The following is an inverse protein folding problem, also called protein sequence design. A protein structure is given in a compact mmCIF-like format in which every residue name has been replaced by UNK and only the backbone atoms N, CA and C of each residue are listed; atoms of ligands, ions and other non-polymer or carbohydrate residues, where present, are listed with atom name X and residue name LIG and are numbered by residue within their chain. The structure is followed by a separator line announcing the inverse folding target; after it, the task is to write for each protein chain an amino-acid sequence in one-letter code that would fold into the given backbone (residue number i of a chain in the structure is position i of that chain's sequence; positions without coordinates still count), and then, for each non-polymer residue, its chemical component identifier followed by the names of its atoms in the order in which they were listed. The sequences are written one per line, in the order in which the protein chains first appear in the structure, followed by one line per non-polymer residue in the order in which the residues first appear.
data_IF_338146662684
#
_entry.id   IF_338146662684
#
_cell.length_a   1.000
_cell.length_b   1.000
_cell.length_c   1.000
_cell.angle_alpha   90.00
_cell.angle_beta   90.00
_cell.angle_gamma   90.00
#
_symmetry.space_group_name_H-M   'P 1'
#
loop_
_entity.id
_entity.type
_entity.pdbx_description
1 polymer ?
#
# COMPACT_ATOMS: atom_id res chain seq x y z
N UNK A 1 -10.44 59.56 -10.30
CA UNK A 1 -11.64 60.22 -9.76
C UNK A 1 -13.11 59.29 -9.73
N UNK A 2 -13.56 59.08 -9.02
CA UNK A 2 -14.91 58.03 -8.93
C UNK A 2 -14.91 58.06 -7.14
N UNK A 3 -15.55 58.78 -6.35
CA UNK A 3 -15.57 59.04 -4.93
C UNK A 3 -17.23 57.50 -4.97
N UNK A 4 -16.93 56.33 -4.21
CA UNK A 4 -17.50 56.14 -2.96
C UNK A 4 -18.96 55.92 -2.99
N UNK A 5 -19.62 55.64 -1.74
CA UNK A 5 -19.04 54.24 -0.65
C UNK A 5 -20.89 53.63 -0.19
N UNK A 6 -20.46 52.63 0.76
CA UNK A 6 -21.59 51.61 0.86
C UNK A 6 -21.24 50.90 1.98
N UNK A 7 -20.95 51.51 3.09
CA UNK A 7 -21.25 50.72 4.43
C UNK A 7 -22.57 49.76 4.36
N UNK A 8 -21.92 48.36 5.02
CA UNK A 8 -22.74 47.89 6.16
C UNK A 8 -22.15 47.19 7.29
N UNK A 9 -21.88 47.65 8.47
CA UNK A 9 -21.56 46.81 9.38
C UNK A 9 -22.77 45.62 9.64
N UNK A 10 -22.78 44.70 10.23
CA UNK A 10 -23.03 44.12 11.77
C UNK A 10 -22.92 42.80 11.85
N UNK A 11 -21.65 42.60 12.85
CA UNK A 11 -21.91 42.00 14.77
C UNK A 11 -22.87 40.97 14.61
N UNK A 12 -22.34 40.07 14.82
CA UNK A 12 -22.87 38.92 15.61
C UNK A 12 -22.38 38.31 16.62
N UNK A 13 -21.60 38.58 17.90
CA UNK A 13 -21.21 37.80 19.12
C UNK A 13 -21.85 36.65 19.61
N UNK A 14 -21.44 35.72 19.41
CA UNK A 14 -21.87 34.35 20.14
C UNK A 14 -21.11 33.61 20.66
N UNK A 15 -20.56 33.85 21.83
CA UNK A 15 -19.37 33.29 22.94
C UNK A 15 -20.35 32.23 23.35
N UNK A 16 -20.14 30.74 23.19
CA UNK A 16 -20.68 29.47 24.04
C UNK A 16 -19.28 29.42 24.72
N UNK A 17 -19.27 29.32 25.72
CA UNK A 17 -18.87 29.20 27.14
C UNK A 17 -19.57 27.59 27.22
N UNK A 18 -18.88 26.62 27.09
CA UNK A 18 -19.86 25.37 28.06
C UNK A 18 -18.67 25.24 29.05
N UNK A 19 -19.34 25.35 30.20
CA UNK A 19 -18.76 24.73 31.72
C UNK A 19 -18.21 22.90 31.96
N UNK A 20 -16.63 23.56 32.53
CA UNK A 20 -16.45 21.62 33.11
C UNK A 20 -17.48 21.33 34.02
N UNK A 21 -18.00 20.25 34.37
CA UNK A 21 -18.33 19.42 35.86
C UNK A 21 -17.22 19.26 36.17
N UNK A 22 -16.21 19.93 37.44
CA UNK A 22 -15.57 18.88 38.67
C UNK A 22 -16.82 18.38 39.31
N UNK A 23 -17.07 17.17 39.78
CA UNK A 23 -16.86 16.72 41.39
C UNK A 23 -17.30 15.14 41.57
N UNK A 24 -16.46 14.72 42.23
CA UNK A 24 -16.78 13.49 43.62
C UNK A 24 -16.85 12.37 42.81
N UNK A 25 -16.05 11.32 42.96
CA UNK A 25 -15.95 10.77 44.39
C UNK A 25 -17.41 9.71 44.70
N UNK A 26 -16.71 8.64 44.44
CA UNK A 26 -17.28 7.20 44.23
C UNK A 26 -16.93 6.25 44.39
N UNK A 27 -16.41 5.68 45.63
CA UNK A 27 -15.75 4.04 46.17
C UNK A 27 -17.44 3.31 45.78
N UNK A 28 -17.16 2.32 45.21
CA UNK A 28 -18.10 1.42 44.61
C UNK A 28 -16.91 0.11 44.96
N UNK A 29 -17.78 -0.68 46.20
CA UNK A 29 -17.55 -1.97 47.12
C UNK A 29 -17.35 -2.84 45.96
N UNK A 30 -16.53 -3.89 46.17
CA UNK A 30 -16.30 -5.31 45.83
C UNK A 30 -17.21 -6.03 46.36
N UNK A 31 -18.60 -6.53 45.84
CA UNK A 31 -19.09 -7.74 45.98
C UNK A 31 -18.54 -9.24 45.90
N UNK A 32 -17.62 -9.61 46.88
CA UNK A 32 -17.55 -10.81 46.95
C UNK A 32 -18.90 -11.73 46.90
N UNK A 33 -18.67 -12.49 45.45
CA UNK A 33 -19.93 -13.52 45.50
C UNK A 33 -19.05 -14.31 45.88
N UNK A 34 -19.50 -15.39 47.03
CA UNK A 34 -18.37 -16.18 46.99
C UNK A 34 -19.87 -17.69 46.95
N UNK A 35 -19.97 -18.30 45.49
CA UNK A 35 -20.26 -19.37 45.04
C UNK A 35 -20.10 -20.67 45.67
N UNK A 36 -20.86 -22.09 46.00
CA UNK A 36 -20.54 -22.78 46.66
C UNK A 36 -20.00 -23.46 45.21
N UNK A 37 -18.77 -24.21 46.24
CA UNK A 37 -17.76 -25.03 45.88
C UNK A 37 -18.99 -25.97 45.25
N UNK A 38 -19.12 -27.08 44.23
CA UNK A 38 -19.60 -28.24 44.10
C UNK A 38 -18.14 -29.21 43.71
N UNK A 39 -18.20 -30.19 44.59
CA UNK A 39 -16.97 -30.67 44.19
C UNK A 39 -17.63 -32.25 42.76
N UNK A 40 -17.11 -32.10 41.56
CA UNK A 40 -17.11 -32.96 40.61
C UNK A 40 -17.45 -32.68 39.62
N UNK A 41 -16.08 -33.10 39.20
CA UNK A 41 -16.00 -33.41 37.27
C UNK A 41 -14.37 -33.52 37.21
N UNK A 42 -13.75 -33.89 37.45
CA UNK A 42 -12.26 -34.26 36.59
C UNK A 42 -12.49 -34.13 35.32
N UNK A 43 -12.33 -32.38 35.00
CA UNK A 43 -11.82 -32.64 33.60
C UNK A 43 -10.71 -32.87 33.07
N UNK A 44 -10.58 -33.79 32.70
CA UNK A 44 -8.71 -33.76 32.39
C UNK A 44 -8.62 -32.56 31.75
N UNK A 45 -6.88 -32.18 32.24
CA UNK A 45 -6.40 -31.05 31.48
C UNK A 45 -6.20 -31.44 29.70
N UNK A 46 -7.05 -30.10 29.14
CA UNK A 46 -6.94 -30.23 27.68
C UNK A 46 -6.11 -30.77 27.29
N UNK A 47 -5.54 -31.24 26.20
CA UNK A 47 -4.79 -31.67 25.58
C UNK A 47 -3.49 -30.72 25.06
N UNK A 48 -2.36 -30.40 25.52
CA UNK A 48 -1.87 -29.03 25.21
C UNK A 48 -1.72 -28.93 23.88
N UNK A 49 -2.11 -27.54 23.46
CA UNK A 49 -2.80 -27.41 21.94
C UNK A 49 -1.24 -27.23 21.30
N UNK A 50 -0.73 -28.27 20.61
CA UNK A 50 0.37 -28.45 19.62
C UNK A 50 1.21 -27.32 19.65
N UNK A 51 2.43 -27.10 20.40
CA UNK A 51 3.22 -26.01 19.29
C UNK A 51 3.43 -25.82 18.17
N UNK A 52 3.13 -24.75 18.09
CA UNK A 52 3.51 -24.49 16.08
C UNK A 52 4.33 -24.95 15.83
N UNK A 53 3.94 -26.28 14.91
CA UNK A 53 5.34 -26.47 14.16
C UNK A 53 6.04 -25.67 13.07
N UNK A 54 6.55 -24.78 13.76
CA UNK A 54 8.30 -23.69 13.20
C UNK A 54 8.27 -23.86 11.89
N UNK A 55 8.45 -25.37 11.47
CA UNK A 55 8.78 -25.64 10.00
C UNK A 55 8.17 -25.31 8.79
N UNK A 56 6.49 -25.49 9.27
CA UNK A 56 5.23 -25.11 8.21
C UNK A 56 5.53 -23.83 7.33
N UNK A 57 5.51 -22.56 8.13
CA UNK A 57 6.31 -20.93 7.72
C UNK A 57 7.31 -21.52 6.30
N UNK A 58 8.75 -21.64 7.22
CA UNK A 58 9.62 -22.11 6.09
C UNK A 58 9.36 -23.09 5.19
N UNK A 59 9.12 -24.38 5.09
CA UNK A 59 8.49 -24.84 4.23
C UNK A 59 7.70 -24.15 3.26
N UNK A 60 6.63 -23.61 3.90
CA UNK A 60 5.67 -22.39 2.92
C UNK A 60 6.44 -22.16 1.58
N UNK A 61 7.78 -21.13 2.37
CA UNK A 61 8.53 -19.71 1.62
C UNK A 61 9.29 -20.37 0.69
N UNK A 62 10.00 -22.04 1.13
CA UNK A 62 10.59 -22.68 0.34
C UNK A 62 9.61 -22.90 -0.83
N UNK A 63 8.76 -23.24 -0.94
CA UNK A 63 8.45 -23.82 -1.82
C UNK A 63 7.78 -22.40 -3.10
N UNK A 64 7.55 -21.71 -2.26
CA UNK A 64 7.03 -20.23 -2.81
C UNK A 64 8.26 -19.93 -3.82
N UNK A 65 9.17 -19.45 -3.11
CA UNK A 65 11.03 -19.54 -3.89
C UNK A 65 11.06 -20.59 -5.05
N UNK A 66 10.46 -21.64 -4.64
CA UNK A 66 10.94 -23.00 -5.73
C UNK A 66 9.70 -22.76 -7.04
N UNK A 67 8.58 -22.04 -6.82
CA UNK A 67 8.01 -21.57 -7.63
C UNK A 67 7.24 -23.16 -7.72
N UNK A 68 7.19 -24.01 -6.51
CA UNK A 68 5.89 -24.89 -6.53
C UNK A 68 4.53 -24.75 -5.67
N UNK A 69 3.81 -24.15 -7.03
CA UNK A 69 2.47 -23.33 -6.38
C UNK A 69 1.60 -23.92 -5.24
N UNK A 70 1.11 -25.07 -6.07
CA UNK A 70 0.66 -26.44 -5.28
C UNK A 70 0.63 -26.47 -4.11
N UNK A 71 2.02 -27.06 -3.54
CA UNK A 71 2.50 -26.87 -2.48
C UNK A 71 2.26 -25.38 -1.58
N UNK A 72 2.88 -24.39 -2.34
CA UNK A 72 2.52 -23.24 -1.27
C UNK A 72 0.67 -23.25 -1.62
N UNK A 73 0.32 -23.32 -2.02
CA UNK A 73 -1.71 -23.79 -1.44
C UNK A 73 -1.79 -24.51 -0.36
N UNK A 74 -1.20 -25.83 -0.67
CA UNK A 74 -1.76 -27.09 0.43
C UNK A 74 -1.20 -26.39 1.81
N UNK A 75 0.42 -25.79 2.05
CA UNK A 75 0.90 -25.55 3.04
C UNK A 75 0.44 -24.20 3.59
N UNK A 76 0.01 -23.15 2.95
CA UNK A 76 -0.70 -21.89 3.16
C UNK A 76 -2.57 -22.46 4.26
N UNK A 77 -3.18 -23.36 3.36
CA UNK A 77 -4.40 -23.91 3.37
C UNK A 77 -4.09 -24.76 5.61
N UNK A 78 -2.99 -25.57 5.18
CA UNK A 78 -2.51 -25.96 6.66
C UNK A 78 -1.89 -25.01 7.86
N UNK A 79 -1.13 -23.57 7.20
CA UNK A 79 -0.88 -22.56 7.96
C UNK A 79 -1.89 -22.03 8.85
N UNK A 80 -2.98 -21.67 7.71
CA UNK A 80 -4.45 -20.88 8.29
C UNK A 80 -5.78 -21.83 8.52
N UNK A 81 -5.35 -23.05 9.20
CA UNK A 81 -6.65 -24.38 9.28
C UNK A 81 -7.81 -24.23 8.50
N UNK A 82 -7.92 -23.93 7.13
CA UNK A 82 -8.71 -23.63 6.35
C UNK A 82 -8.15 -22.99 5.08
N UNK A 83 -9.09 -23.11 3.92
CA UNK A 83 -8.51 -22.49 2.21
C UNK A 83 -8.21 -21.31 2.57
N UNK A 84 -8.69 -20.47 3.55
CA UNK A 84 -8.26 -19.00 3.47
C UNK A 84 -9.68 -18.18 3.32
N UNK A 85 -10.50 -18.75 2.42
CA UNK A 85 -11.79 -18.20 2.21
C UNK A 85 -12.58 -17.49 2.96
N UNK A 86 -12.96 -16.67 2.79
CA UNK A 86 -14.03 -15.56 3.67
C UNK A 86 -15.23 -14.51 2.84
N UNK A 87 -16.35 -14.77 3.70
CA UNK A 87 -17.77 -14.12 3.57
C UNK A 87 -17.76 -12.65 3.84
N UNK A 88 -16.95 -12.28 5.11
CA UNK A 88 -17.11 -10.91 5.30
C UNK A 88 -16.11 -10.04 4.72
N UNK A 89 -16.06 -9.18 3.17
CA UNK A 89 -15.81 -8.21 2.60
C UNK A 89 -15.29 -7.03 3.16
N UNK A 90 -14.20 -6.36 3.50
CA UNK A 90 -14.48 -4.80 3.70
C UNK A 90 -15.14 -3.78 2.52
N UNK A 91 -16.43 -3.05 3.01
CA UNK A 91 -17.28 -2.69 1.88
C UNK A 91 -16.48 -1.75 0.75
N UNK A 92 -15.31 -1.02 1.73
CA UNK A 92 -14.60 -0.06 0.34
C UNK A 92 -13.79 -1.10 -0.73
N UNK A 93 -13.74 -2.25 -0.13
CA UNK A 93 -12.75 -3.22 -1.22
C UNK A 93 -13.73 -3.57 -2.29
N UNK A 94 -15.16 -4.11 -1.82
CA UNK A 94 -15.69 -5.07 -2.57
C UNK A 94 -16.44 -3.60 -3.34
N UNK A 95 -16.33 -2.17 -3.39
CA UNK A 95 -16.89 -0.81 -3.70
C UNK A 95 -15.51 -0.70 -5.43
N UNK A 96 -14.45 -0.79 -4.49
CA UNK A 96 -13.74 -0.51 -5.38
C UNK A 96 -13.16 -1.84 -6.57
N UNK A 97 -13.45 -3.05 -6.35
CA UNK A 97 -12.93 -4.07 -7.13
C UNK A 97 -14.38 -4.08 -7.73
N UNK A 98 -15.52 -3.55 -7.78
CA UNK A 98 -17.14 -3.06 -8.70
C UNK A 98 -16.55 -1.84 -9.41
N UNK A 99 -16.27 -1.22 -8.93
CA UNK A 99 -15.93 0.06 -9.68
C UNK A 99 -14.65 -0.25 -11.36
N UNK A 100 -14.10 -1.03 -10.72
CA UNK A 100 -12.97 -1.32 -12.00
C UNK A 100 -13.04 -2.81 -12.48
N UNK A 101 -14.73 -3.02 -12.67
CA UNK A 101 -15.53 -4.58 -13.27
C UNK A 101 -14.74 -5.55 -13.06
N UNK A 102 -14.55 -5.61 -11.64
CA UNK A 102 -14.11 -7.12 -11.27
C UNK A 102 -15.23 -7.41 -10.13
N UNK A 103 -15.61 -9.02 -9.59
CA UNK A 103 -16.17 -9.50 -8.71
C UNK A 103 -16.03 -9.31 -7.50
N UNK A 104 -16.35 -8.93 -6.32
CA UNK A 104 -16.09 -8.93 -5.42
C UNK A 104 -15.48 -9.88 -4.74
N UNK A 105 -15.99 -11.08 -5.11
CA UNK A 105 -15.63 -12.67 -4.96
C UNK A 105 -14.54 -13.33 -4.91
N UNK A 106 -13.51 -12.09 -5.90
CA UNK A 106 -12.18 -12.82 -6.08
C UNK A 106 -11.64 -12.30 -4.92
N UNK A 107 -12.15 -11.58 -3.77
CA UNK A 107 -11.30 -10.67 -2.49
C UNK A 107 -12.09 -12.12 -1.58
N UNK A 108 -12.94 -12.27 -1.42
CA UNK A 108 -13.38 -13.71 -0.87
C UNK A 108 -12.67 -15.73 -0.94
N UNK A 109 -12.55 -15.04 -2.38
CA UNK A 109 -12.25 -16.41 -2.79
C UNK A 109 -10.98 -17.05 -1.85
N UNK A 110 -10.92 -18.31 -2.16
CA UNK A 110 -9.76 -19.23 -1.17
C UNK A 110 -8.25 -19.00 -1.79
N UNK A 111 -7.27 -19.69 -1.45
CA UNK A 111 -5.87 -19.10 -1.85
C UNK A 111 -5.99 -20.20 -2.94
N UNK A 112 -5.33 -19.72 -3.60
CA UNK A 112 -4.89 -20.46 -5.42
C UNK A 112 -3.08 -20.20 -5.52
N UNK A 113 -3.05 -20.84 -6.72
CA UNK A 113 -1.64 -21.05 -7.00
C UNK A 113 -1.34 -19.01 -7.92
N UNK A 114 -2.15 -18.52 -8.08
CA UNK A 114 -2.09 -17.05 -8.07
C UNK A 114 -1.45 -16.46 -7.43
N UNK A 115 -1.71 -16.74 -6.15
CA UNK A 115 -1.33 -15.82 -4.52
C UNK A 115 0.13 -16.23 -4.49
N UNK A 116 0.46 -17.30 -4.62
CA UNK A 116 1.53 -18.01 -4.33
C UNK A 116 2.77 -17.14 -5.32
N UNK A 117 2.35 -16.78 -6.67
CA UNK A 117 2.93 -16.37 -7.50
C UNK A 117 3.47 -14.86 -7.24
N UNK A 118 2.49 -14.21 -6.59
CA UNK A 118 2.20 -12.86 -5.95
C UNK A 118 3.34 -12.61 -4.89
N UNK A 119 3.36 -13.46 -4.33
CA UNK A 119 4.43 -13.93 -2.80
C UNK A 119 5.62 -14.01 -3.35
N UNK A 120 5.69 -14.68 -4.79
CA UNK A 120 7.33 -14.93 -5.03
C UNK A 120 7.54 -13.71 -5.24
N UNK A 121 6.70 -12.61 -6.36
CA UNK A 121 7.44 -11.55 -6.87
C UNK A 121 7.82 -10.54 -5.19
N UNK A 122 6.93 -11.03 -4.12
CA UNK A 122 7.29 -9.67 -2.99
C UNK A 122 8.58 -10.51 -2.80
N UNK A 123 9.20 -11.40 -2.70
CA UNK A 123 9.95 -12.29 -2.19
C UNK A 123 11.49 -11.44 -2.82
N UNK A 124 11.34 -11.82 -4.32
CA UNK A 124 11.81 -11.12 -5.19
C UNK A 124 12.44 -9.80 -4.31
N UNK A 125 11.23 -8.72 -4.81
CA UNK A 125 11.42 -7.70 -3.96
C UNK A 125 12.61 -7.50 -2.30
N UNK A 126 12.22 -8.44 -1.53
CA UNK A 126 12.94 -8.69 -0.26
C UNK A 126 14.38 -8.56 -0.56
N UNK A 127 14.50 -9.98 -1.51
CA UNK A 127 15.72 -10.41 -2.04
C UNK A 127 16.69 -9.16 -2.05
N UNK A 128 15.94 -8.41 -3.56
CA UNK A 128 16.53 -7.30 -4.37
C UNK A 128 16.68 -6.14 -3.75
N UNK A 129 15.71 -5.73 -2.11
CA UNK A 129 16.00 -4.85 -1.19
C UNK A 129 17.63 -5.15 -0.39
N UNK A 130 17.57 -6.09 -0.28
CA UNK A 130 18.91 -6.69 0.51
C UNK A 130 18.76 -6.24 2.18
N UNK A 131 19.83 -6.76 2.59
CA UNK A 131 19.73 -6.23 3.97
C UNK A 131 19.52 -4.73 4.19
N UNK A 132 18.66 -4.01 5.23
CA UNK A 132 18.66 -2.99 5.48
C UNK A 132 19.84 -2.10 5.82
N UNK A 133 20.30 -1.39 5.28
CA UNK A 133 21.84 -0.51 5.64
C UNK A 133 20.81 0.55 6.59
N UNK A 134 21.18 0.90 7.72
CA UNK A 134 20.40 1.50 8.67
C UNK A 134 20.98 3.09 8.27
N UNK A 135 20.21 3.89 8.22
CA UNK A 135 21.08 5.44 7.93
C UNK A 135 20.47 6.23 6.38
N UNK A 136 20.74 7.67 6.48
CA UNK A 136 20.18 8.45 6.01
C UNK A 136 19.79 7.49 4.24
N UNK A 137 21.17 7.49 3.61
CA UNK A 137 21.49 6.59 2.29
C UNK A 137 20.80 5.94 2.20
N UNK A 138 20.21 5.17 2.82
CA UNK A 138 19.24 3.87 2.30
C UNK A 138 18.10 4.01 1.24
N UNK A 139 17.82 5.21 1.44
CA UNK A 139 16.66 5.45 0.25
C UNK A 139 17.54 6.11 -0.77
N UNK A 140 18.36 6.97 -0.66
CA UNK A 140 19.57 7.10 -1.55
C UNK A 140 19.84 6.01 -3.01
N UNK A 141 20.51 4.99 -1.80
CA UNK A 141 20.76 3.59 -2.07
C UNK A 141 19.91 2.98 -3.01
N UNK A 142 18.53 3.08 -2.69
CA UNK A 142 17.38 2.31 -3.57
C UNK A 142 16.49 2.78 -4.61
N UNK A 143 16.56 4.19 -4.22
CA UNK A 143 16.89 4.87 -5.83
C UNK A 143 17.73 5.21 -6.78
N UNK A 144 18.79 4.94 -6.34
CA UNK A 144 20.13 4.65 -7.48
C UNK A 144 19.85 3.40 -7.87
N UNK A 145 19.62 2.15 -7.46
CA UNK A 145 19.62 1.38 -8.14
C UNK A 145 18.23 0.97 -8.84
N UNK A 146 16.96 1.87 -8.93
CA UNK A 146 15.93 1.67 -9.27
C UNK A 146 16.39 3.02 -10.74
N UNK A 147 17.19 3.97 -10.60
CA UNK A 147 17.17 4.94 -11.55
C UNK A 147 18.29 4.62 -12.38
N UNK A 148 19.74 3.39 -12.16
CA UNK A 148 20.84 2.99 -12.81
C UNK A 148 20.26 1.75 -13.60
N UNK A 149 18.98 1.27 -13.15
CA UNK A 149 18.63 -0.19 -13.62
C UNK A 149 17.62 0.06 -14.87
N UNK A 150 16.45 0.91 -14.56
CA UNK A 150 15.09 0.97 -15.50
C UNK A 150 15.55 2.51 -16.39
N UNK A 151 15.18 2.01 -17.82
CA UNK A 151 15.33 3.37 -18.28
C UNK A 151 13.48 3.41 -18.90
N UNK A 152 12.68 4.91 -19.35
CA UNK A 152 11.70 5.51 -20.21
C UNK A 152 11.30 3.93 -21.39
N UNK A 153 10.09 3.95 -21.10
CA UNK A 153 9.53 2.99 -22.15
C UNK A 153 9.41 3.96 -23.22
N UNK A 154 9.93 3.13 -24.35
CA UNK A 154 9.24 3.90 -25.67
C UNK A 154 7.42 3.90 -26.01
N UNK A 155 7.06 4.53 -26.73
CA UNK A 155 5.21 4.71 -26.39
C UNK A 155 4.72 3.90 -27.25
N UNK A 156 5.70 2.96 -27.88
CA UNK A 156 4.95 1.57 -29.31
C UNK A 156 4.38 0.93 -28.87
N UNK A 157 4.60 0.97 -26.94
CA UNK A 157 4.09 -0.86 -26.79
C UNK A 157 2.83 -0.40 -24.90
N UNK A 158 1.94 0.48 -25.46
CA UNK A 158 0.70 0.46 -24.47
C UNK A 158 -0.03 -0.96 -23.95
N UNK A 159 -0.30 -1.53 -24.91
CA UNK A 159 -0.53 -2.98 -24.68
C UNK A 159 -0.12 -4.01 -23.87
N UNK A 160 0.78 -3.59 -23.36
CA UNK A 160 1.94 -4.45 -21.99
C UNK A 160 1.51 -3.67 -21.22
N UNK A 161 0.90 -3.32 -20.02
CA UNK A 161 0.75 -3.01 -18.77
C UNK A 161 1.85 -4.03 -17.88
N UNK A 162 2.78 -3.94 -17.63
CA UNK A 162 3.62 -5.17 -17.08
C UNK A 162 3.25 -5.03 -15.04
N UNK A 163 3.40 -5.46 -14.22
CA UNK A 163 3.51 -5.90 -13.38
C UNK A 163 4.84 -5.42 -12.38
N UNK A 164 5.39 -5.09 -11.36
CA UNK A 164 6.75 -4.22 -11.09
C UNK A 164 8.07 -5.16 -11.24
N UNK A 165 7.70 -6.30 -11.15
CA UNK A 165 8.84 -7.49 -11.17
C UNK A 165 9.30 -7.55 -12.83
N UNK A 166 8.00 -7.75 -13.65
CA UNK A 166 8.01 -7.08 -15.11
C UNK A 166 9.11 -6.22 -15.86
N UNK A 167 8.59 -5.08 -15.12
CA UNK A 167 9.13 -4.15 -15.11
C UNK A 167 10.59 -3.85 -14.71
N UNK A 168 10.88 -4.64 -13.50
CA UNK A 168 12.31 -4.83 -13.40
C UNK A 168 12.95 -5.38 -14.26
N UNK A 169 12.44 -6.61 -14.92
CA UNK A 169 13.04 -7.70 -16.08
C UNK A 169 13.53 -7.28 -17.38
N UNK A 170 12.16 -6.37 -17.73
CA UNK A 170 12.41 -5.69 -19.23
C UNK A 170 13.52 -4.63 -19.02
N UNK A 171 13.88 -3.88 -17.66
CA UNK A 171 14.54 -2.51 -17.49
C UNK A 171 14.21 -1.54 -18.31
N UNK A 172 12.77 -1.20 -18.14
CA UNK A 172 11.85 -0.27 -19.04
C UNK A 172 11.02 -0.34 -18.36
N UNK A 173 10.39 0.72 -18.04
CA UNK A 173 8.07 1.22 -17.84
C UNK A 173 8.38 3.06 -17.79
N UNK A 174 7.08 3.33 -18.14
CA UNK A 174 6.27 4.45 -17.64
C UNK A 174 6.91 4.51 -16.37
N UNK A 175 6.31 6.06 -16.66
CA UNK A 175 6.22 7.12 -14.97
C UNK A 175 5.92 6.07 -13.61
N UNK A 176 4.95 5.94 -13.54
CA UNK A 176 4.06 5.06 -12.86
C UNK A 176 4.47 3.40 -12.46
N UNK A 177 4.89 2.53 -13.10
CA UNK A 177 5.39 1.57 -13.33
C UNK A 177 7.00 1.68 -12.72
N UNK A 178 7.79 2.83 -12.86
CA UNK A 178 9.11 3.06 -12.24
C UNK A 178 9.01 3.75 -10.61
N UNK A 179 8.03 4.06 -10.52
CA UNK A 179 7.55 4.81 -9.22
C UNK A 179 7.07 3.43 -8.12
N UNK A 180 6.25 2.48 -9.25
CA UNK A 180 5.77 1.46 -8.18
C UNK A 180 7.10 0.40 -7.84
N UNK A 181 7.80 -0.09 -8.82
CA UNK A 181 8.66 -0.51 -8.60
C UNK A 181 9.90 0.58 -7.29
N UNK A 182 9.96 1.40 -7.31
CA UNK A 182 10.62 2.06 -6.12
C UNK A 182 9.66 2.28 -5.23
N UNK A 183 8.56 1.88 -5.05
CA UNK A 183 7.59 1.68 -3.92
C UNK A 183 8.01 0.33 -3.40
N UNK A 184 7.83 -0.78 -4.09
CA UNK A 184 8.16 -2.11 -3.62
C UNK A 184 9.03 -2.81 -2.69
N UNK A 185 10.04 -1.86 -3.66
CA UNK A 185 11.59 -1.99 -2.95
C UNK A 185 11.97 -1.76 -1.74
N UNK A 186 11.36 -0.30 -1.35
CA UNK A 186 11.31 0.64 -0.29
C UNK A 186 10.34 0.38 0.58
N UNK A 187 9.03 -0.37 -0.11
CA UNK A 187 8.24 -0.82 1.05
C UNK A 187 9.03 -2.50 1.73
N UNK A 188 9.79 -3.09 1.12
CA UNK A 188 10.21 -4.64 1.55
C UNK A 188 11.45 -4.06 2.23
N UNK A 189 12.31 -2.24 2.30
CA UNK A 189 13.42 -2.10 2.96
C UNK A 189 12.97 -1.55 4.17
N UNK A 190 11.37 -1.89 4.13
CA UNK A 190 11.21 -1.11 5.74
C UNK A 190 10.32 0.43 6.10
N UNK A 191 10.05 1.20 4.48
CA UNK A 191 9.55 2.32 4.57
C UNK A 191 8.33 2.03 4.41
N UNK A 192 7.40 3.47 4.66
CA UNK A 192 5.96 3.51 4.66
C UNK A 192 6.08 4.44 2.92
N UNK A 193 5.31 4.02 2.04
CA UNK A 193 5.60 4.24 0.83
C UNK A 193 3.98 4.93 0.05
N UNK A 194 4.13 5.89 -0.37
CA UNK A 194 2.57 6.08 -1.47
C UNK A 194 3.11 6.65 -2.81
N UNK A 195 2.41 6.14 -3.88
CA UNK A 195 2.62 7.06 -5.19
C UNK A 195 1.37 8.20 -5.52
N UNK A 196 2.03 9.06 -6.16
CA UNK A 196 1.25 10.37 -6.46
C UNK A 196 1.19 10.64 -7.83
N UNK A 197 -0.13 10.58 -8.07
CA UNK A 197 -0.35 11.00 -9.44
C UNK A 197 -0.85 12.45 -9.62
N UNK A 198 0.14 13.00 -10.23
CA UNK A 198 0.05 14.13 -10.60
C UNK A 198 -1.17 14.60 -11.11
N UNK A 199 -2.06 15.46 -10.94
CA UNK A 199 -3.23 15.50 -11.36
C UNK A 199 -3.63 17.20 -12.43
N UNK A 200 -3.55 16.62 -13.99
CA UNK A 200 -4.42 18.10 -14.84
C UNK A 200 -5.83 18.12 -14.31
N UNK A 201 -6.25 19.34 -13.96
CA UNK A 201 -7.30 19.78 -13.62
C UNK A 201 -8.32 19.31 -14.34
N UNK A 202 -7.97 20.40 -15.34
CA UNK A 202 -9.06 20.17 -16.91
C UNK A 202 -9.43 18.71 -17.34
N UNK A 203 -8.20 18.05 -17.98
CA UNK A 203 -8.61 16.81 -18.18
C UNK A 203 -8.82 15.51 -17.25
N UNK A 204 -8.49 15.84 -15.60
CA UNK A 204 -8.30 14.61 -15.22
C UNK A 204 -7.49 13.49 -14.72
N UNK A 205 -6.42 13.84 -15.80
CA UNK A 205 -5.91 12.26 -16.38
C UNK A 205 -4.30 12.58 -15.94
N UNK A 206 -3.36 11.89 -15.43
CA UNK A 206 -2.21 12.37 -15.04
C UNK A 206 -1.34 12.41 -15.91
N UNK A 207 -0.36 13.47 -15.93
CA UNK A 207 0.42 13.84 -16.86
C UNK A 207 2.20 13.16 -16.23
N UNK A 208 1.94 12.95 -14.94
CA UNK A 208 3.60 11.94 -14.39
C UNK A 208 3.05 11.60 -13.19
N UNK A 209 3.55 10.47 -12.59
CA UNK A 209 3.58 9.99 -11.69
C UNK A 209 4.93 9.86 -10.75
N UNK A 210 5.27 10.30 -9.57
CA UNK A 210 6.21 10.06 -8.39
C UNK A 210 5.71 9.48 -7.40
N UNK A 211 6.86 9.53 -6.49
CA UNK A 211 6.54 8.91 -4.73
C UNK A 211 6.86 9.35 -4.17
N UNK A 212 6.26 9.30 -2.59
CA UNK A 212 6.77 9.32 -1.38
C UNK A 212 7.28 8.38 -0.41
N UNK A 213 8.22 8.41 0.46
CA UNK A 213 9.10 7.33 1.21
C UNK A 213 9.28 8.49 2.25
N UNK A 214 9.07 7.27 3.20
CA UNK A 214 8.97 7.89 4.98
C UNK A 214 9.21 6.74 6.00
N UNK A 215 10.40 6.73 6.38
CA UNK A 215 11.14 6.10 7.08
C UNK A 215 11.90 6.13 8.42
N UNK A 216 12.08 6.15 9.52
CA UNK A 216 12.45 7.00 11.27
C UNK A 216 12.26 8.33 11.05
N UNK A 217 10.64 8.78 11.14
CA UNK A 217 10.79 10.37 10.90
C UNK A 217 10.97 11.25 9.85
N UNK A 218 11.66 10.45 8.89
CA UNK A 218 12.35 11.43 7.67
C UNK A 218 10.73 10.94 6.48
N UNK A 219 11.40 11.94 5.60
CA UNK A 219 10.73 11.78 4.02
C UNK A 219 11.20 12.09 3.00
N UNK A 220 11.24 11.27 1.76
CA UNK A 220 11.84 11.67 0.88
C UNK A 220 10.69 11.82 -0.25
N UNK A 221 11.27 12.78 -1.65
CA UNK A 221 10.07 12.82 -2.63
C UNK A 221 10.77 12.69 -3.65
N UNK A 222 10.27 11.55 -4.72
CA UNK A 222 11.64 11.21 -5.32
C UNK A 222 10.50 10.79 -7.17
N UNK A 223 11.35 10.86 -8.32
CA UNK A 223 10.84 10.60 -9.37
C UNK A 223 11.48 10.10 -9.71
N UNK A 224 11.83 8.95 -10.00
CA UNK A 224 12.73 7.91 -10.35
C UNK A 224 12.44 7.92 -11.80
N UNK A 225 11.44 8.27 -12.64
CA UNK A 225 11.63 8.37 -14.39
C UNK A 225 12.69 9.72 -14.61
N UNK A 226 12.23 11.26 -14.05
CA UNK A 226 13.04 12.22 -14.01
C UNK A 226 14.59 11.95 -13.37
N UNK A 227 14.90 10.91 -12.79
CA UNK A 227 16.15 10.37 -12.04
C UNK A 227 16.23 11.62 -10.78
N UNK A 228 15.44 12.43 -10.54
CA UNK A 228 15.34 12.91 -9.17
C UNK A 228 14.62 12.86 -8.38
N UNK A 229 15.08 13.51 -7.02
CA UNK A 229 14.97 12.74 -5.31
C UNK A 229 15.07 14.35 -4.46
N UNK A 230 14.58 14.45 -3.91
CA UNK A 230 14.56 15.35 -2.09
C UNK A 230 14.14 15.08 -1.35
N UNK A 231 15.67 14.60 -0.14
CA UNK A 231 15.42 14.30 1.18
C UNK A 231 14.91 15.14 2.36
N UNK A 232 14.20 14.63 2.70
CA UNK A 232 13.31 15.50 3.92
C UNK A 232 12.63 16.77 3.13
N UNK A 233 11.89 16.32 2.07
CA UNK A 233 10.87 17.30 1.57
C UNK A 233 9.85 16.47 1.49
N UNK A 234 8.54 16.53 1.52
CA UNK A 234 7.63 16.14 1.79
C UNK A 234 6.70 16.24 0.25
N UNK A 235 6.02 15.91 -0.56
CA UNK A 235 5.12 15.89 -2.12
C UNK A 235 4.70 17.32 -1.74
N UNK A 236 4.04 17.42 -0.59
CA UNK A 236 2.92 18.39 -0.04
C UNK A 236 3.57 19.55 0.22
N UNK A 237 5.00 19.71 0.35
CA UNK A 237 5.77 20.61 0.05
C UNK A 237 6.23 21.27 -0.57
N UNK A 238 6.92 20.25 -1.62
CA UNK A 238 7.35 20.18 -2.36
C UNK A 238 6.24 21.40 -3.56
N UNK A 239 4.72 20.82 -3.52
CA UNK A 239 3.96 21.48 -4.22
C UNK A 239 3.54 22.83 -3.93
N UNK A 240 3.79 23.13 -2.97
CA UNK A 240 3.97 24.82 -2.77
C UNK A 240 4.94 25.83 -2.72
N UNK A 241 6.26 24.98 -3.08
CA UNK A 241 7.41 25.92 -2.96
C UNK A 241 7.97 25.93 -4.32
N UNK A 242 7.16 27.21 -5.15
CA UNK A 242 7.59 26.96 -6.78
C UNK A 242 9.32 27.03 -7.16
N UNK A 243 9.92 27.85 -6.49
CA UNK A 243 11.19 27.90 -6.46
C UNK A 243 12.04 26.29 -6.30
N UNK A 244 12.23 25.70 -5.73
CA UNK A 244 11.85 23.95 -5.75
C UNK A 244 11.25 23.07 -6.87
N UNK A 245 9.90 23.61 -6.93
CA UNK A 245 9.27 22.82 -8.50
C UNK A 245 10.42 23.56 -9.76
N UNK A 246 10.27 24.56 -9.78
CA UNK A 246 11.85 24.43 -11.15
C UNK A 246 12.50 24.47 -10.80
N UNK A 247 13.40 23.86 -9.92
CA UNK A 247 14.61 23.57 -9.29
C UNK A 247 14.62 21.68 -9.74
N UNK A 248 13.65 21.34 -9.14
CA UNK A 248 13.35 19.98 -9.85
C UNK A 248 12.53 19.20 -10.64
N UNK A 249 12.04 20.47 -11.06
CA UNK A 249 11.65 19.87 -12.94
C UNK A 249 11.89 21.57 -13.61
N UNK A 250 12.52 21.91 -14.00
CA UNK A 250 12.71 23.10 -15.19
C UNK A 250 11.95 23.35 -16.08
N UNK A 251 11.96 22.05 -16.99
CA UNK A 251 11.57 21.73 -18.39
C UNK A 251 9.83 21.55 -18.49
N UNK A 252 9.29 21.26 -17.07
CA UNK A 252 8.17 20.65 -16.82
C UNK A 252 6.89 21.55 -16.47
N UNK A 253 6.91 22.42 -16.89
CA UNK A 253 5.66 23.36 -16.27
C UNK A 253 4.26 22.45 -15.89
N UNK A 254 3.98 21.80 -17.23
CA UNK A 254 2.51 20.80 -16.84
C UNK A 254 3.10 20.16 -15.32
N UNK A 255 4.13 19.65 -15.28
CA UNK A 255 4.09 18.85 -14.17
C UNK A 255 4.24 19.47 -12.80
N UNK A 256 4.66 20.71 -13.22
CA UNK A 256 4.88 22.01 -11.99
C UNK A 256 3.18 22.02 -11.18
N UNK A 257 2.39 22.59 -12.64
CA UNK A 257 1.18 22.74 -12.39
C UNK A 257 0.57 21.83 -11.56
N UNK A 258 0.51 20.69 -12.36
CA UNK A 258 -0.38 19.33 -11.77
C UNK A 258 0.03 19.06 -10.45
N UNK A 259 1.30 19.22 -9.94
CA UNK A 259 1.69 18.52 -9.02
C UNK A 259 0.68 18.74 -7.32
N UNK A 260 0.25 20.23 -7.81
CA UNK A 260 -0.86 20.75 -6.69
C UNK A 260 -2.33 20.68 -6.66
N UNK A 261 -2.36 19.28 -7.84
CA UNK A 261 -3.93 18.83 -7.19
C UNK A 261 -3.95 17.21 -7.52
N UNK A 262 -2.53 16.82 -6.90
CA UNK A 262 -2.36 15.12 -7.08
C UNK A 262 -3.10 14.49 -5.89
N UNK A 263 -3.10 13.21 -6.00
CA UNK A 263 -3.79 12.42 -5.08
C UNK A 263 -2.43 11.37 -5.04
N UNK A 264 -2.39 10.93 -3.65
CA UNK A 264 -2.09 9.95 -2.90
C UNK A 264 -2.49 8.62 -2.99
N UNK A 265 -1.69 7.56 -3.56
CA UNK A 265 -2.54 6.29 -4.17
C UNK A 265 -1.61 5.48 -2.59
N UNK A 266 -2.42 4.24 -2.03
CA UNK A 266 -1.90 3.58 -1.57
C UNK A 266 -0.76 2.29 -2.37
N UNK A 267 0.12 1.85 -2.78
CA UNK A 267 0.46 1.17 -3.57
C UNK A 267 0.34 -0.42 -2.92
N UNK A 268 -0.25 -1.14 -3.81
CA UNK A 268 -0.70 -2.58 -3.49
C UNK A 268 -1.09 -3.07 -4.64
N UNK A 269 -0.92 -4.25 -4.54
CA UNK A 269 -1.51 -5.55 -5.73
C UNK A 269 -2.70 -5.69 -5.38
N UNK A 270 -3.28 -6.58 -6.53
CA UNK A 270 -4.58 -6.86 -6.23
C UNK A 270 -5.27 -7.76 -4.72
N UNK A 271 -4.06 -9.30 -4.81
CA UNK A 271 -3.90 -9.57 -4.00
C UNK A 271 -3.94 -9.55 -2.84
N UNK A 272 -3.31 -7.76 -2.83
CA UNK A 272 -3.08 -7.35 -0.90
C UNK A 272 -4.43 -7.06 -0.29
N UNK A 273 -5.83 -6.70 -1.12
CA UNK A 273 -6.92 -6.15 -0.87
C UNK A 273 -7.66 -8.18 -0.53
N UNK A 274 -7.07 -9.17 -0.39
CA UNK A 274 -7.56 -10.45 0.00
C UNK A 274 -7.59 -10.67 1.34
N UNK A 275 -8.70 -11.35 1.92
CA UNK A 275 -8.31 -11.57 3.21
C UNK A 275 -7.61 -12.62 3.56
N UNK A 276 -7.73 -13.86 2.54
CA UNK A 276 -6.06 -14.72 2.81
C UNK A 276 -5.10 -14.52 2.75
N UNK A 277 -4.81 -13.44 1.95
CA UNK A 277 -3.17 -13.24 2.15
C UNK A 277 -3.04 -12.44 3.32
N UNK A 278 -4.00 -11.52 3.53
CA UNK A 278 -3.80 -10.68 5.32
C UNK A 278 -3.65 -11.87 6.71
N UNK A 279 -4.59 -13.02 6.55
CA UNK A 279 -4.75 -13.85 7.63
C UNK A 279 -3.11 -14.80 7.41
N UNK A 280 -2.55 -14.71 5.94
CA UNK A 280 -0.98 -15.57 5.89
C UNK A 280 -0.56 -14.77 6.52
N UNK A 281 -0.26 -13.63 6.15
CA UNK A 281 0.58 -12.50 6.04
C UNK A 281 1.20 -12.57 7.84
N UNK A 282 -0.22 -12.04 8.48
CA UNK A 282 -0.21 -12.18 10.08
C UNK A 282 0.70 -13.76 10.46
N UNK A 283 0.29 -14.30 10.41
CA UNK A 283 0.41 -15.91 10.19
C UNK A 283 2.20 -16.26 10.41
N UNK A 284 2.54 -15.69 9.02
CA UNK A 284 4.38 -15.81 8.73
C UNK A 284 4.99 -15.10 9.25
N UNK A 285 4.45 -13.38 9.37
CA UNK A 285 5.43 -12.38 10.47
C UNK A 285 5.88 -12.77 11.25
N UNK A 286 5.52 -13.43 12.39
CA UNK A 286 6.13 -13.89 13.77
C UNK A 286 7.00 -14.66 13.68
N UNK A 287 6.76 -16.06 12.83
CA UNK A 287 7.53 -17.17 12.57
C UNK A 287 8.73 -16.72 11.35
N UNK A 288 8.58 -15.88 10.68
CA UNK A 288 9.83 -15.85 9.57
C UNK A 288 10.49 -14.24 9.51
N UNK A 289 9.78 -13.33 10.63
CA UNK A 289 10.46 -12.38 11.30
C UNK A 289 10.98 -11.62 9.98
N UNK A 290 12.26 -10.72 9.97
CA UNK A 290 12.82 -10.68 8.61
C UNK A 290 12.63 -11.45 7.27
N UNK A 291 12.86 -12.59 7.32
CA UNK A 291 12.65 -13.20 6.20
C UNK A 291 10.96 -13.19 5.54
N UNK A 292 10.43 -12.71 6.33
CA UNK A 292 8.86 -12.85 5.82
C UNK A 292 8.89 -11.68 5.08
N UNK A 293 8.39 -11.69 3.35
CA UNK A 293 7.82 -10.70 2.41
C UNK A 293 6.98 -9.57 3.16
N UNK A 294 7.03 -8.39 3.39
CA UNK A 294 6.04 -7.59 3.59
C UNK A 294 4.92 -7.71 2.10
N UNK A 295 3.96 -8.57 2.32
CA UNK A 295 2.84 -8.24 1.16
C UNK A 295 1.42 -9.13 2.16
N UNK A 296 0.80 -8.69 1.63
CA UNK A 296 -1.03 -9.13 2.33
C UNK A 296 -1.17 -8.04 3.63
N UNK A 297 -0.29 -6.98 3.79
CA UNK A 297 -0.68 -5.91 4.60
C UNK A 297 -1.86 -5.22 3.93
N UNK A 298 -2.94 -5.13 4.77
CA UNK A 298 -4.52 -4.46 4.67
C UNK A 298 -4.29 -3.09 3.74
N UNK A 299 -4.67 -2.94 2.84
CA UNK A 299 -4.38 -1.39 2.09
C UNK A 299 -4.47 -0.16 2.73
N UNK A 300 -6.25 -0.52 3.42
CA UNK A 300 -6.93 0.20 3.75
C UNK A 300 -6.05 0.92 5.28
N UNK A 301 -5.54 0.21 5.92
CA UNK A 301 -4.01 0.27 7.17
C UNK A 301 -3.19 0.64 7.02
N UNK A 302 -2.52 0.36 5.98
CA UNK A 302 -1.28 1.22 5.51
C UNK A 302 -1.90 2.47 4.79
N UNK A 303 -2.91 2.87 4.23
CA UNK A 303 -3.29 4.33 4.02
C UNK A 303 -3.21 5.15 5.64
N UNK A 304 -3.83 4.21 6.36
CA UNK A 304 -4.54 4.88 7.86
C UNK A 304 -3.40 5.48 8.14
N UNK A 305 -1.92 4.29 8.34
CA UNK A 305 -0.83 4.67 8.98
C UNK A 305 0.35 5.70 8.28
N UNK A 306 0.23 5.72 7.13
CA UNK A 306 0.99 6.94 6.28
C UNK A 306 -0.35 8.36 6.58
N UNK A 307 -1.56 8.39 6.93
CA UNK A 307 -2.37 9.36 6.91
C UNK A 307 -1.58 10.29 8.79
N UNK A 308 -1.64 8.86 9.51
CA UNK A 308 -0.77 9.34 10.83
C UNK A 308 0.30 9.58 10.50
N UNK A 309 1.00 9.22 9.93
CA UNK A 309 2.93 9.54 9.61
C UNK A 309 3.08 11.12 9.32
N UNK A 310 1.97 11.70 8.16
CA UNK A 310 1.62 13.23 7.63
C UNK A 310 1.08 14.19 8.94
N UNK A 311 0.19 13.30 9.45
CA UNK A 311 -0.31 14.66 10.46
C UNK A 311 0.78 14.99 11.79
N UNK A 312 1.42 13.59 11.88
CA UNK A 312 2.66 13.59 12.86
C UNK A 312 3.71 14.15 12.53
N UNK A 313 4.25 14.41 10.96
CA UNK A 313 5.38 15.30 10.66
C UNK A 313 5.00 16.88 10.32
N UNK A 314 3.53 16.95 9.86
CA UNK A 314 3.40 18.23 9.13
C UNK A 314 2.00 18.60 9.99
N UNK A 315 1.75 18.76 11.33
CA UNK A 315 0.73 18.75 12.08
C UNK A 315 -0.08 20.35 12.00
N UNK A 316 0.57 21.46 11.20
CA UNK A 316 -0.27 22.65 10.89
C UNK A 316 -1.12 22.38 9.39
N UNK A 317 -0.22 21.36 8.76
CA UNK A 317 -1.24 21.26 6.81
C UNK A 317 -2.23 20.29 7.60
N UNK A 318 -2.14 19.52 8.24
CA UNK A 318 -2.93 18.21 8.71
C UNK A 318 -4.06 18.24 9.80
N UNK A 319 -4.03 19.67 10.49
CA UNK A 319 -4.79 19.46 11.17
C UNK A 319 -6.24 19.60 11.34
N UNK A 320 -6.24 20.16 10.17
CA UNK A 320 -8.60 19.88 10.08
C UNK A 320 -8.69 19.54 8.73
N UNK A 321 -7.74 18.44 7.91
CA UNK A 321 -8.36 18.06 6.79
C UNK A 321 -7.51 16.51 6.89
N UNK A 322 -8.21 15.52 6.40
CA UNK A 322 -7.61 14.34 6.08
C UNK A 322 -6.71 14.82 4.93
N UNK A 323 -5.19 13.41 4.97
CA UNK A 323 -3.92 13.61 3.82
C UNK A 323 -5.25 12.81 2.68
N UNK A 324 -5.23 13.23 1.58
CA UNK A 324 -6.06 12.76 0.44
C UNK A 324 -5.60 11.79 -0.30
N UNK A 325 -5.31 10.70 0.70
CA UNK A 325 -5.08 9.04 0.27
C UNK A 325 -6.40 8.45 -0.12
N UNK A 326 -5.68 7.99 -1.41
CA UNK A 326 -7.01 6.31 -1.67
C UNK A 326 -6.14 5.07 -1.61
N UNK A 327 -7.25 4.21 -2.05
CA UNK A 327 -6.43 2.98 -2.44
C UNK A 327 -6.39 3.24 -3.95
N UNK A 328 -5.03 2.36 -4.22
CA UNK A 328 -4.75 2.32 -5.67
C UNK A 328 -5.55 1.46 -6.60
N UNK A 329 -6.74 1.58 -7.53
CA UNK A 329 -6.75 1.23 -8.19
C UNK A 329 -6.60 0.26 -9.40
N UNK A 330 -5.01 0.87 -10.39
CA UNK A 330 -4.19 0.84 -11.14
C UNK A 330 -3.78 -0.83 -11.14
N UNK A 331 -3.78 -1.51 -10.29
CA UNK A 331 -3.17 -3.37 -9.92
C UNK A 331 -4.75 -3.76 -10.49
N UNK A 332 -5.94 -3.30 -10.47
CA UNK A 332 -6.90 -4.14 -10.74
C UNK A 332 -7.45 -4.14 -12.16
N UNK A 333 -6.77 -3.27 -12.46
CA UNK A 333 -7.18 -2.83 -14.41
C UNK A 333 -6.00 -3.38 -15.07
N UNK A 334 -4.88 -3.84 -14.43
CA UNK A 334 -4.16 -4.95 -14.81
C UNK A 334 -4.95 -6.33 -14.55
N UNK A 335 -5.77 -6.37 -13.72
CA UNK A 335 -5.65 -7.95 -13.51
C UNK A 335 -6.89 -7.92 -14.91
N UNK A 336 -8.03 -6.98 -14.94
CA UNK A 336 -8.57 -6.85 -15.97
C UNK A 336 -8.24 -7.64 -17.19
N UNK A 337 -7.24 -6.92 -17.28
CA UNK A 337 -6.44 -6.82 -18.59
C UNK A 337 -5.66 -8.08 -19.14
N UNK A 338 -5.22 -8.80 -18.34
CA UNK A 338 -4.55 -10.11 -17.43
C UNK A 338 -5.70 -11.13 -18.57
N UNK A 339 -6.77 -11.33 -17.90
CA UNK A 339 -7.86 -12.07 -17.39
C UNK A 339 -8.68 -12.02 -19.08
N UNK A 340 -8.77 -10.36 -19.76
CA UNK A 340 -9.32 -10.51 -20.69
C UNK A 340 -8.37 -10.56 -22.20
N UNK A 341 -6.95 -10.78 -22.00
CA UNK A 341 -5.67 -11.65 -22.98
C UNK A 341 -5.87 -13.08 -22.84
N UNK A 342 -6.26 -13.63 -21.30
CA UNK A 342 -6.00 -15.13 -21.28
C UNK A 342 -7.45 -16.06 -22.08
N UNK A 343 -8.56 -14.63 -22.04
CA UNK A 343 -9.81 -15.27 -22.63
C UNK A 343 -9.46 -15.05 -24.58
N UNK A 344 -8.47 -14.58 -25.15
CA UNK A 344 -8.18 -14.42 -26.12
C UNK A 344 -8.07 -15.77 -27.03
N UNK A 345 -8.74 -16.54 -28.01
CA UNK A 345 -8.47 -17.39 -28.52
C UNK A 345 -6.75 -17.29 -29.22
N UNK A 346 -6.02 -18.24 -29.03
CA UNK A 346 -5.42 -18.33 -29.55
C UNK A 346 -4.69 -18.52 -31.04
N UNK A 347 -4.09 -17.46 -31.53
CA UNK A 347 -4.48 -17.61 -33.34
C UNK A 347 -3.86 -19.25 -33.89
N UNK A 348 -4.39 -20.10 -34.79
CA UNK A 348 -3.77 -20.95 -35.07
C UNK A 348 -2.57 -21.02 -35.86
N UNK A 349 -1.83 -22.07 -35.69
CA UNK A 349 -0.27 -21.80 -36.16
C UNK A 349 -0.25 -20.85 -37.34
N UNK A 350 0.64 -20.21 -37.50
CA UNK A 350 0.89 -19.76 -39.39
C UNK A 350 0.99 -21.26 -39.87
N UNK A 351 0.12 -21.26 -40.81
CA UNK A 351 0.86 -22.35 -41.87
C UNK A 351 2.23 -21.81 -42.71
N UNK A 352 2.88 -23.11 -42.34
CA UNK A 352 4.67 -22.87 -42.58
C UNK A 352 4.29 -22.94 -44.62
N UNK A 353 4.67 -21.55 -44.94
CA UNK A 353 4.92 -22.35 -46.79
C UNK A 353 6.00 -23.21 -47.29
#
# INVERSE_FOLDING_TARGET
MGQNPGDNSNANRRTRRATRPACLGGLALLAVLTLPLTPGCSRDPAPPTPAPDVTAPEEWLRAVAAGRADDAVRLATAILGDNGAVNDIPSVYAELFRANGLSPAFIGAAFEPRDAAVWADALFFLDLAGRPSSGPEEAESLFSRVTGRLQPAAPANDRNLPWPRQTWQEAAGYCDRQAWVLCELAWQAGFETMIYYLMDPATRKSPHTICELRKDGRVWTADPFSRRMLADVSIAQLADDDGRLEAFWPERADWRQAIRHGVYLTPALAQDYCPRNQRLHAALRPALRGRCPRFGEAPAGRARRYADLMRAAEPQRWHDTDPPIRLWDFPLRLLVAADARAAQPVPPPAASR
#
